data_IF_356179414475
#
_entry.id   IF_356179414475
#
_cell.length_a   1.000
_cell.length_b   1.000
_cell.length_c   1.000
_cell.angle_alpha   90.00
_cell.angle_beta   90.00
_cell.angle_gamma   90.00
#
_symmetry.space_group_name_H-M   'P 1'
#
loop_
_entity.id
_entity.type
_entity.pdbx_description
1 polymer ?
#
# COMPACT_ATOMS: atom_id res chain seq x y z
N UNK A 1 -1.24 -26.32 -43.02
CA UNK A 1 -0.19 -26.49 -43.10
C UNK A 1 0.50 -27.95 -42.42
N UNK A 2 1.01 -28.76 -43.65
CA UNK A 2 1.49 -30.12 -43.26
C UNK A 2 2.99 -29.76 -43.36
N UNK A 3 3.81 -29.85 -41.88
CA UNK A 3 5.24 -30.22 -42.45
C UNK A 3 5.77 -30.98 -40.53
N UNK A 4 7.11 -31.05 -40.92
CA UNK A 4 7.80 -31.64 -40.26
C UNK A 4 7.93 -30.81 -38.35
N UNK A 5 7.77 -31.89 -37.85
CA UNK A 5 8.60 -31.21 -36.19
C UNK A 5 9.26 -30.06 -36.51
N UNK A 6 10.27 -30.12 -37.46
CA UNK A 6 11.28 -28.69 -37.36
C UNK A 6 10.72 -27.82 -37.90
N UNK A 7 9.69 -27.82 -38.97
CA UNK A 7 9.11 -26.53 -39.65
C UNK A 7 8.38 -25.87 -38.46
N UNK A 8 7.44 -26.44 -37.46
CA UNK A 8 6.98 -26.00 -36.04
C UNK A 8 7.63 -25.68 -35.55
N UNK A 9 9.03 -25.89 -35.16
CA UNK A 9 9.90 -25.54 -34.30
C UNK A 9 10.17 -24.19 -34.85
N UNK A 10 10.55 -24.01 -35.93
CA UNK A 10 10.97 -22.75 -36.56
C UNK A 10 9.82 -21.66 -36.42
N UNK A 11 8.79 -22.29 -37.15
CA UNK A 11 7.13 -21.46 -36.79
C UNK A 11 6.62 -20.88 -35.21
N UNK A 12 6.84 -21.92 -34.31
CA UNK A 12 6.74 -21.56 -32.73
C UNK A 12 7.38 -20.09 -32.21
N UNK A 13 8.85 -20.32 -32.80
CA UNK A 13 10.31 -19.88 -31.72
C UNK A 13 10.24 -19.61 -30.66
N UNK A 14 9.77 -18.90 -29.65
CA UNK A 14 9.96 -18.95 -27.89
C UNK A 14 8.22 -19.27 -27.69
N UNK A 15 7.13 -19.04 -28.40
CA UNK A 15 5.92 -19.85 -28.27
C UNK A 15 5.42 -20.78 -27.87
N UNK A 16 4.86 -20.92 -26.87
CA UNK A 16 4.36 -22.70 -26.57
C UNK A 16 3.45 -22.91 -27.87
N UNK A 17 3.37 -24.30 -27.77
CA UNK A 17 2.35 -24.86 -28.84
C UNK A 17 1.36 -25.55 -27.77
N UNK A 18 -0.05 -26.05 -28.42
CA UNK A 18 -0.78 -26.81 -28.10
C UNK A 18 -1.00 -27.83 -28.72
N UNK A 19 -1.18 -29.15 -27.92
CA UNK A 19 -0.92 -30.40 -28.86
C UNK A 19 -2.00 -30.94 -28.85
N UNK A 20 -2.96 -31.52 -30.23
CA UNK A 20 -3.60 -31.79 -30.56
C UNK A 20 -4.08 -33.10 -30.15
N UNK A 21 -4.16 -34.24 -29.26
CA UNK A 21 -3.90 -35.80 -29.07
C UNK A 21 -4.98 -36.15 -29.57
N UNK A 22 -5.03 -36.97 -30.71
CA UNK A 22 -5.82 -37.85 -31.46
C UNK A 22 -7.06 -38.85 -31.00
N UNK A 23 -8.74 -38.77 -31.21
CA UNK A 23 -9.40 -38.43 -30.49
C UNK A 23 -9.52 -40.61 -30.44
N UNK A 24 -9.30 -40.78 -31.81
CA UNK A 24 -8.55 -42.66 -31.27
C UNK A 24 -7.71 -43.22 -30.30
N UNK A 25 -6.88 -42.11 -29.83
CA UNK A 25 -5.67 -42.64 -29.08
C UNK A 25 -6.03 -41.95 -27.56
N UNK A 26 -7.44 -41.48 -27.19
CA UNK A 26 -7.93 -40.91 -26.16
C UNK A 26 -9.63 -41.47 -25.71
N UNK A 27 -9.04 -41.85 -24.61
CA UNK A 27 -10.66 -42.47 -23.83
C UNK A 27 -11.64 -41.22 -23.14
N UNK A 28 -12.20 -40.56 -23.51
CA UNK A 28 -13.08 -39.73 -22.62
C UNK A 28 -14.73 -40.49 -22.51
N UNK A 29 -14.76 -39.98 -20.91
CA UNK A 29 -15.81 -40.66 -19.64
C UNK A 29 -15.94 -39.84 -19.22
N UNK A 30 -17.99 -40.24 -18.75
CA UNK A 30 -18.07 -39.51 -17.24
C UNK A 30 -18.15 -40.18 -16.17
N UNK A 31 -17.81 -40.33 -15.05
CA UNK A 31 -17.89 -40.92 -13.99
C UNK A 31 -18.35 -40.75 -12.59
N UNK A 32 -19.43 -41.16 -12.30
CA UNK A 32 -19.88 -40.63 -10.66
C UNK A 32 -19.32 -40.64 -9.88
N UNK A 33 -18.30 -40.00 -8.76
CA UNK A 33 -18.30 -40.46 -7.86
C UNK A 33 -18.58 -40.01 -6.35
N UNK A 34 -18.83 -39.99 -5.60
CA UNK A 34 -19.20 -39.57 -4.29
C UNK A 34 -18.11 -38.49 -3.54
N UNK A 35 -17.31 -38.18 -3.99
CA UNK A 35 -16.37 -37.71 -3.33
C UNK A 35 -16.03 -36.36 -3.47
N UNK A 36 -15.47 -35.83 -2.61
CA UNK A 36 -15.86 -33.77 -2.40
C UNK A 36 -14.06 -33.31 -2.69
N UNK A 37 -13.41 -33.73 -2.17
CA UNK A 37 -11.42 -33.59 -2.14
C UNK A 37 -10.74 -33.90 -3.49
N UNK A 38 -10.67 -32.84 -4.18
CA UNK A 38 -9.37 -32.74 -5.38
C UNK A 38 -8.62 -34.62 -5.30
N UNK A 39 -7.80 -34.37 -3.72
CA UNK A 39 -6.80 -35.60 -3.84
C UNK A 39 -7.81 -36.77 -3.15
N UNK A 40 -8.97 -36.79 -2.87
CA UNK A 40 -9.94 -38.24 -3.11
C UNK A 40 -10.10 -38.81 -4.09
N UNK A 41 -10.75 -37.78 -5.00
CA UNK A 41 -11.00 -38.50 -6.51
C UNK A 41 -9.59 -38.74 -7.06
N UNK A 42 -8.13 -37.93 -6.77
CA UNK A 42 -7.46 -38.88 -7.75
C UNK A 42 -7.03 -39.76 -6.86
N UNK A 43 -7.12 -40.31 -6.01
CA UNK A 43 -6.47 -41.34 -5.24
C UNK A 43 -7.69 -42.48 -6.11
N UNK A 44 -8.94 -42.08 -5.94
CA UNK A 44 -9.98 -43.26 -6.28
C UNK A 44 -10.42 -43.47 -7.50
N UNK A 45 -9.68 -42.74 -8.31
CA UNK A 45 -9.87 -42.97 -10.06
C UNK A 45 -9.42 -43.81 -10.65
N UNK A 46 -8.11 -44.11 -10.55
CA UNK A 46 -7.63 -45.74 -11.18
C UNK A 46 -8.51 -46.61 -10.93
N UNK A 47 -8.47 -46.41 -9.47
CA UNK A 47 -9.98 -47.69 -8.90
C UNK A 47 -11.18 -47.94 -9.87
N UNK A 48 -11.78 -46.62 -9.53
CA UNK A 48 -12.65 -46.52 -10.11
C UNK A 48 -13.30 -46.83 -11.88
N UNK A 49 -12.38 -46.92 -12.96
CA UNK A 49 -11.69 -46.57 -13.90
C UNK A 49 -11.25 -48.47 -14.93
N UNK A 50 -10.70 -49.09 -13.73
CA UNK A 50 -10.28 -50.50 -13.79
C UNK A 50 -11.01 -51.17 -14.91
N UNK A 51 -12.47 -51.29 -14.53
CA UNK A 51 -13.43 -52.14 -14.92
C UNK A 51 -13.64 -51.63 -16.95
N UNK A 52 -13.18 -50.09 -17.22
CA UNK A 52 -13.51 -49.39 -18.37
C UNK A 52 -11.95 -49.25 -18.93
N UNK A 53 -10.92 -49.88 -18.80
CA UNK A 53 -9.80 -49.12 -19.15
C UNK A 53 -9.44 -51.01 -19.74
N UNK A 54 -8.66 -50.96 -21.11
CA UNK A 54 -8.15 -52.10 -21.35
C UNK A 54 -7.03 -52.51 -21.09
N UNK A 55 -6.42 -52.08 -20.01
CA UNK A 55 -5.16 -52.45 -19.06
C UNK A 55 -5.08 -51.70 -18.21
N UNK A 56 -4.28 -51.94 -17.03
CA UNK A 56 -3.86 -51.22 -15.77
C UNK A 56 -4.37 -50.18 -15.54
N UNK A 57 -4.91 -49.36 -15.30
CA UNK A 57 -5.12 -47.67 -14.93
C UNK A 57 -3.72 -47.38 -14.45
N UNK A 58 -2.47 -47.90 -14.17
CA UNK A 58 -1.00 -47.91 -14.17
C UNK A 58 -0.42 -47.34 -15.37
N UNK A 59 -0.58 -47.82 -16.34
CA UNK A 59 -0.54 -47.56 -18.00
C UNK A 59 -1.01 -46.56 -18.46
N UNK A 60 -2.25 -45.82 -18.07
CA UNK A 60 -2.75 -44.44 -18.49
C UNK A 60 -2.03 -43.38 -17.61
N UNK A 61 -2.19 -42.38 -18.60
CA UNK A 61 -2.29 -41.16 -17.69
C UNK A 61 -3.44 -40.45 -17.99
N UNK A 62 -4.23 -40.10 -16.71
CA UNK A 62 -5.39 -39.67 -16.65
C UNK A 62 -5.23 -38.45 -15.79
N UNK A 63 -6.04 -37.46 -16.71
CA UNK A 63 -7.15 -36.04 -16.70
C UNK A 63 -7.78 -36.19 -16.40
N UNK A 64 -8.17 -36.00 -15.48
CA UNK A 64 -10.30 -35.09 -15.10
C UNK A 64 -10.52 -33.62 -14.59
N UNK A 65 -11.69 -33.72 -15.30
CA UNK A 65 -12.49 -32.35 -14.53
C UNK A 65 -13.74 -32.21 -13.79
N UNK A 66 -14.20 -31.66 -13.03
CA UNK A 66 -15.10 -31.68 -12.22
C UNK A 66 -15.72 -29.83 -12.57
N UNK A 67 -16.46 -30.33 -13.65
CA UNK A 67 -17.22 -29.19 -14.16
C UNK A 67 -18.05 -27.86 -12.42
N UNK A 68 -19.17 -28.94 -11.97
CA UNK A 68 -19.80 -28.86 -11.07
C UNK A 68 -20.06 -29.57 -9.72
N UNK A 69 -20.22 -28.74 -8.35
CA UNK A 69 -20.50 -29.59 -7.14
C UNK A 69 -21.83 -30.76 -7.63
N UNK A 70 -21.37 -32.24 -7.56
CA UNK A 70 -23.01 -33.12 -7.97
C UNK A 70 -23.00 -33.37 -9.08
N UNK A 71 -22.18 -32.75 -10.52
CA UNK A 71 -22.18 -33.45 -11.50
C UNK A 71 -21.11 -34.50 -11.61
N UNK A 72 -21.03 -35.31 -13.04
CA UNK A 72 -20.12 -36.44 -13.07
C UNK A 72 -18.83 -35.85 -12.99
N UNK A 73 -18.00 -36.60 -13.00
CA UNK A 73 -16.23 -36.10 -12.90
C UNK A 73 -16.34 -36.50 -14.49
N UNK A 74 -15.39 -35.67 -15.05
CA UNK A 74 -15.41 -35.87 -16.75
C UNK A 74 -13.84 -36.31 -16.58
N UNK A 75 -13.18 -37.25 -17.50
CA UNK A 75 -11.74 -37.52 -17.43
C UNK A 75 -11.50 -38.31 -18.65
N UNK A 76 -10.07 -37.70 -19.03
CA UNK A 76 -9.11 -38.61 -20.33
C UNK A 76 -8.35 -39.16 -19.80
N UNK A 77 -8.12 -40.32 -20.75
CA UNK A 77 -7.13 -41.33 -20.31
C UNK A 77 -6.53 -41.77 -21.75
N UNK A 78 -5.13 -41.49 -21.54
CA UNK A 78 -4.40 -41.59 -22.73
C UNK A 78 -2.93 -43.01 -22.25
N UNK A 79 -2.61 -43.76 -22.86
CA UNK A 79 -1.48 -44.55 -22.56
C UNK A 79 -0.50 -43.74 -22.71
N UNK A 80 0.38 -43.76 -21.39
CA UNK A 80 1.44 -42.97 -20.89
C UNK A 80 2.83 -43.20 -21.14
N UNK A 81 2.88 -44.35 -22.56
CA UNK A 81 4.13 -44.68 -23.13
C UNK A 81 3.92 -43.85 -24.07
N UNK A 82 3.14 -44.21 -24.93
CA UNK A 82 3.16 -43.02 -25.58
C UNK A 82 3.00 -41.78 -26.27
N UNK A 83 2.12 -41.06 -24.73
CA UNK A 83 2.24 -39.53 -24.23
C UNK A 83 3.54 -39.39 -23.79
N UNK A 84 4.23 -40.34 -23.52
CA UNK A 84 5.68 -39.69 -22.76
C UNK A 84 6.54 -39.64 -24.12
N UNK A 85 6.64 -40.58 -25.32
CA UNK A 85 7.03 -40.69 -26.27
C UNK A 85 6.71 -39.20 -27.59
N UNK A 86 5.83 -38.85 -27.05
CA UNK A 86 4.96 -37.63 -28.46
C UNK A 86 5.85 -36.44 -27.53
N UNK A 87 6.20 -36.53 -26.25
CA UNK A 87 5.97 -34.77 -25.35
C UNK A 87 8.24 -35.16 -26.16
N UNK A 88 8.54 -36.26 -25.98
CA UNK A 88 10.27 -36.64 -25.77
C UNK A 88 10.51 -35.99 -27.23
N UNK A 89 9.38 -35.84 -28.09
CA UNK A 89 9.75 -35.81 -29.63
C UNK A 89 9.50 -34.22 -29.75
N UNK A 90 8.92 -33.61 -29.32
CA UNK A 90 8.52 -32.25 -29.25
C UNK A 90 9.53 -31.70 -28.01
N UNK A 91 10.25 -32.05 -27.24
CA UNK A 91 11.01 -31.65 -26.58
C UNK A 91 12.41 -31.45 -27.60
N UNK A 92 13.16 -32.41 -28.20
CA UNK A 92 13.76 -32.90 -29.24
C UNK A 92 13.92 -31.78 -30.10
N UNK A 93 12.66 -31.48 -30.58
CA UNK A 93 12.53 -30.57 -31.77
C UNK A 93 12.54 -29.39 -31.61
N UNK A 94 12.97 -28.86 -29.82
CA UNK A 94 12.96 -27.62 -29.36
C UNK A 94 11.44 -26.95 -29.72
N UNK A 95 10.26 -27.47 -29.40
CA UNK A 95 9.04 -27.11 -29.29
C UNK A 95 8.53 -27.30 -27.89
N UNK A 96 8.17 -26.24 -27.37
CA UNK A 96 7.62 -26.30 -26.04
C UNK A 96 6.04 -26.30 -26.16
N UNK A 97 5.77 -27.34 -25.29
CA UNK A 97 4.14 -27.92 -25.13
C UNK A 97 3.51 -26.86 -23.86
N UNK A 98 2.46 -26.16 -24.17
CA UNK A 98 1.74 -26.01 -22.97
C UNK A 98 0.31 -26.51 -22.34
N UNK A 99 -0.03 -27.14 -23.23
CA UNK A 99 -1.43 -27.98 -23.17
C UNK A 99 -0.99 -29.59 -23.99
N UNK A 100 -1.84 -30.79 -23.68
CA UNK A 100 -2.51 -31.57 -24.85
C UNK A 100 -3.62 -31.66 -24.59
N UNK A 101 -4.77 -31.98 -25.66
CA UNK A 101 -6.12 -31.74 -25.76
C UNK A 101 -6.71 -32.59 -26.29
N UNK A 102 -7.50 -33.51 -26.34
CA UNK A 102 -8.40 -34.37 -26.75
C UNK A 102 -9.27 -33.71 -27.64
N UNK A 103 -9.09 -34.52 -28.64
CA UNK A 103 -9.02 -33.48 -30.58
C UNK A 103 -10.71 -33.99 -30.28
N UNK A 104 -11.31 -34.91 -29.75
CA UNK A 104 -12.92 -34.96 -29.84
C UNK A 104 -13.21 -33.17 -28.87
N UNK A 105 -13.17 -33.25 -28.26
CA UNK A 105 -13.42 -32.01 -27.04
C UNK A 105 -13.65 -30.54 -27.88
N UNK A 106 -12.22 -30.11 -29.38
CA UNK A 106 -12.28 -29.20 -30.18
C UNK A 106 -13.08 -29.35 -30.99
N UNK A 107 -13.59 -29.89 -31.05
CA UNK A 107 -15.13 -29.76 -32.11
C UNK A 107 -16.12 -29.31 -31.35
N UNK A 108 -16.78 -28.01 -32.23
CA UNK A 108 -17.92 -27.56 -31.73
C UNK A 108 -19.04 -28.31 -31.02
N UNK A 109 -19.33 -27.90 -30.25
CA UNK A 109 -20.74 -29.03 -29.36
C UNK A 109 -21.72 -28.28 -28.78
N UNK A 110 -22.94 -28.86 -28.67
CA UNK A 110 -23.69 -27.96 -28.50
C UNK A 110 -24.87 -29.32 -27.11
N UNK A 111 -25.30 -28.63 -26.54
CA UNK A 111 -26.43 -29.82 -25.86
C UNK A 111 -27.57 -30.28 -26.57
N UNK A 112 -27.98 -31.22 -26.85
CA UNK A 112 -28.75 -32.44 -27.60
C UNK A 112 -28.02 -32.11 -28.83
N UNK A 113 -26.77 -32.10 -29.33
CA UNK A 113 -26.45 -32.29 -30.96
C UNK A 113 -25.18 -32.95 -30.95
N UNK A 114 -25.04 -33.76 -32.16
CA UNK A 114 -23.60 -34.67 -32.23
C UNK A 114 -22.42 -34.12 -32.91
N UNK A 115 -21.40 -33.56 -32.88
CA UNK A 115 -20.08 -33.26 -33.66
C UNK A 115 -19.85 -34.14 -34.47
N UNK A 116 -19.42 -34.29 -35.59
CA UNK A 116 -18.78 -35.17 -36.57
C UNK A 116 -17.97 -34.49 -37.17
N UNK A 117 -16.71 -34.66 -37.60
CA UNK A 117 -15.82 -34.36 -38.29
C UNK A 117 -15.05 -35.52 -39.26
N UNK A 118 -15.51 -35.72 -40.54
CA UNK A 118 -14.47 -36.70 -41.20
C UNK A 118 -13.48 -36.21 -42.32
N UNK A 119 -12.28 -36.74 -41.87
CA UNK A 119 -11.17 -36.59 -42.61
C UNK A 119 -11.13 -37.50 -43.66
N UNK A 120 -9.98 -37.67 -44.32
CA UNK A 120 -9.53 -38.68 -45.59
C UNK A 120 -9.75 -40.30 -44.33
N UNK A 121 -9.21 -40.67 -44.00
CA UNK A 121 -8.75 -41.32 -43.36
C UNK A 121 -9.39 -42.11 -41.82
N UNK A 122 -9.70 -41.01 -41.58
CA UNK A 122 -10.41 -40.58 -39.56
C UNK A 122 -11.30 -39.87 -39.11
N UNK A 123 -12.25 -40.19 -38.50
CA UNK A 123 -13.51 -39.68 -38.50
C UNK A 123 -13.51 -39.10 -36.68
N UNK A 124 -13.36 -37.93 -36.44
CA UNK A 124 -13.78 -37.70 -34.63
C UNK A 124 -14.84 -37.14 -34.56
N UNK A 125 -15.69 -37.37 -33.47
CA UNK A 125 -17.28 -37.44 -32.98
C UNK A 125 -17.35 -36.70 -31.31
N UNK A 126 -18.05 -35.84 -31.32
CA UNK A 126 -17.95 -35.24 -30.24
C UNK A 126 -19.97 -35.63 -29.66
N UNK A 127 -20.23 -35.97 -28.36
CA UNK A 127 -22.09 -36.28 -28.00
C UNK A 127 -21.68 -36.24 -27.22
N UNK A 128 -21.31 -35.02 -26.32
CA UNK A 128 -21.64 -34.60 -25.16
C UNK A 128 -20.34 -33.56 -24.48
N UNK A 129 -20.67 -33.11 -23.34
CA UNK A 129 -19.57 -31.36 -23.27
C UNK A 129 -18.12 -32.45 -23.20
N UNK A 130 -18.28 -33.22 -22.29
CA UNK A 130 -16.93 -34.33 -22.04
C UNK A 130 -17.07 -35.18 -22.58
N UNK A 131 -17.46 -35.90 -23.68
CA UNK A 131 -17.95 -37.13 -24.10
C UNK A 131 -17.43 -37.18 -25.50
N UNK A 132 -16.44 -37.62 -26.38
CA UNK A 132 -16.19 -37.96 -27.50
C UNK A 132 -15.29 -38.91 -27.72
N UNK A 133 -14.55 -39.36 -29.12
CA UNK A 133 -14.15 -39.94 -29.71
C UNK A 133 -13.74 -40.46 -30.78
N UNK A 134 -13.07 -41.37 -31.24
CA UNK A 134 -12.53 -41.27 -32.92
C UNK A 134 -12.25 -42.61 -33.58
N UNK A 135 -11.67 -42.49 -34.94
CA UNK A 135 -10.97 -43.82 -35.16
C UNK A 135 -11.36 -43.69 -36.99
N UNK A 136 -11.22 -44.98 -37.52
CA UNK A 136 -11.15 -45.08 -38.75
C UNK A 136 -12.53 -44.35 -39.23
N UNK A 137 -12.13 -44.08 -40.35
CA UNK A 137 -13.64 -43.21 -41.06
C UNK A 137 -14.22 -44.17 -41.32
N UNK A 138 -14.52 -45.29 -41.86
CA UNK A 138 -15.42 -46.50 -41.95
C UNK A 138 -15.94 -47.16 -40.74
N UNK A 139 -15.41 -46.77 -39.57
CA UNK A 139 -16.21 -47.03 -38.36
C UNK A 139 -16.89 -46.29 -37.72
N UNK A 140 -16.51 -44.92 -38.18
CA UNK A 140 -17.36 -43.96 -37.34
C UNK A 140 -19.21 -43.98 -37.55
N UNK A 141 -19.53 -44.37 -38.58
CA UNK A 141 -21.12 -44.87 -38.81
C UNK A 141 -21.64 -45.88 -38.24
N UNK A 142 -20.95 -47.24 -37.94
CA UNK A 142 -20.80 -48.14 -36.98
C UNK A 142 -21.38 -47.58 -35.25
N UNK A 143 -20.12 -46.80 -35.11
CA UNK A 143 -19.83 -46.20 -33.94
C UNK A 143 -20.78 -45.31 -33.34
N UNK A 144 -21.37 -44.30 -34.46
CA UNK A 144 -22.54 -43.83 -34.23
C UNK A 144 -23.86 -44.49 -33.84
N UNK A 145 -24.09 -45.30 -34.79
CA UNK A 145 -25.38 -46.07 -34.61
C UNK A 145 -25.30 -46.41 -33.22
N UNK A 146 -23.99 -47.19 -32.92
CA UNK A 146 -24.03 -47.70 -31.47
C UNK A 146 -24.61 -46.80 -30.36
N UNK A 147 -24.09 -45.61 -30.01
CA UNK A 147 -24.52 -44.34 -29.62
C UNK A 147 -25.39 -43.71 -29.56
N UNK A 148 -26.41 -43.35 -30.52
CA UNK A 148 -27.79 -43.52 -30.51
C UNK A 148 -28.93 -44.53 -30.24
N UNK A 149 -28.23 -46.01 -30.56
CA UNK A 149 -28.87 -46.79 -29.95
C UNK A 149 -28.97 -47.37 -28.78
N UNK A 150 -27.39 -46.66 -28.05
CA UNK A 150 -27.59 -46.87 -26.78
C UNK A 150 -27.97 -45.79 -25.65
N UNK A 151 -28.53 -45.16 -26.36
CA UNK A 151 -28.84 -43.40 -25.89
C UNK A 151 -27.81 -42.38 -25.23
N UNK A 152 -26.23 -42.43 -25.93
CA UNK A 152 -25.94 -41.81 -25.08
C UNK A 152 -25.38 -40.79 -26.54
N UNK A 153 -26.02 -40.82 -27.78
CA UNK A 153 -25.64 -39.57 -28.80
C UNK A 153 -27.08 -39.07 -28.65
N UNK A 154 -27.04 -38.10 -28.61
CA UNK A 154 -29.18 -37.73 -28.99
C UNK A 154 -28.64 -36.50 -29.70
N UNK A 155 -29.78 -36.19 -30.47
CA UNK A 155 -30.19 -35.13 -31.45
C UNK A 155 -29.60 -35.34 -33.05
N UNK A 156 -29.75 -33.88 -33.75
CA UNK A 156 -29.01 -33.91 -34.74
C UNK A 156 -27.71 -33.80 -35.02
N UNK A 157 -27.02 -34.51 -35.80
CA UNK A 157 -25.82 -34.75 -36.87
C UNK A 157 -25.14 -33.63 -36.93
N UNK A 158 -24.02 -32.20 -36.72
CA UNK A 158 -23.63 -31.56 -37.07
C UNK A 158 -21.83 -32.32 -37.82
N UNK A 159 -22.32 -32.08 -38.76
CA UNK A 159 -21.13 -32.62 -39.41
C UNK A 159 -20.47 -31.97 -40.74
N UNK A 160 -18.62 -31.84 -40.22
CA UNK A 160 -17.91 -31.47 -41.06
C UNK A 160 -17.56 -32.23 -41.96
N UNK A 161 -17.59 -32.42 -43.33
CA UNK A 161 -16.71 -33.43 -44.42
C UNK A 161 -16.36 -32.22 -45.36
N UNK A 162 -15.48 -32.76 -46.15
CA UNK A 162 -15.39 -32.52 -48.06
C UNK A 162 -16.68 -32.36 -49.03
N UNK A 163 -16.89 -31.76 -49.79
CA UNK A 163 -18.26 -32.00 -50.89
C UNK A 163 -17.94 -33.35 -51.30
N UNK A 164 -18.64 -34.09 -51.47
CA UNK A 164 -18.74 -35.53 -52.21
C UNK A 164 -18.22 -36.75 -51.17
N UNK A 165 -17.75 -36.45 -50.43
CA UNK A 165 -17.71 -37.50 -49.29
C UNK A 165 -18.37 -38.36 -48.73
N UNK A 166 -18.54 -39.43 -48.60
CA UNK A 166 -19.66 -40.34 -48.84
C UNK A 166 -19.80 -40.50 -47.21
N UNK A 167 -20.92 -40.26 -46.87
CA UNK A 167 -21.10 -40.10 -45.50
C UNK A 167 -22.30 -41.97 -45.48
N UNK A 168 -21.96 -42.90 -46.57
CA UNK A 168 -22.41 -43.90 -46.34
C UNK A 168 -22.82 -44.58 -44.64
N UNK A 169 -23.65 -45.11 -44.04
CA UNK A 169 -23.59 -45.00 -42.63
C UNK A 169 -23.87 -44.59 -41.48
N UNK A 170 -24.34 -43.13 -41.39
CA UNK A 170 -24.38 -42.02 -40.72
C UNK A 170 -26.40 -42.27 -40.51
N UNK A 171 -26.25 -41.89 -39.03
CA UNK A 171 -27.91 -41.87 -38.76
C UNK A 171 -29.06 -40.61 -39.82
N UNK A 172 -29.97 -40.50 -39.81
CA UNK A 172 -30.73 -39.62 -40.49
C UNK A 172 -30.69 -38.26 -39.64
N UNK A 173 -30.85 -36.87 -40.25
CA UNK A 173 -31.06 -35.94 -39.54
C UNK A 173 -29.59 -35.49 -39.51
N UNK A 174 -29.25 -35.06 -40.65
CA UNK A 174 -27.23 -34.91 -40.75
C UNK A 174 -27.57 -33.10 -41.14
N UNK A 175 -26.93 -31.77 -40.35
CA UNK A 175 -26.48 -30.97 -40.59
C UNK A 175 -25.13 -31.13 -41.31
N UNK A 176 -25.06 -30.32 -42.51
CA UNK A 176 -23.82 -30.40 -43.60
C UNK A 176 -23.06 -29.10 -43.05
N UNK A 177 -22.00 -29.00 -42.51
CA UNK A 177 -21.54 -28.02 -42.68
C UNK A 177 -19.98 -27.94 -43.79
N UNK A 178 -19.85 -27.50 -44.98
CA UNK A 178 -18.51 -27.37 -45.49
C UNK A 178 -17.47 -27.92 -45.40
N UNK A 179 -16.48 -28.34 -45.97
CA UNK A 179 -15.03 -28.70 -45.61
C UNK A 179 -14.34 -27.63 -44.84
N UNK A 180 -14.21 -27.91 -43.36
CA UNK A 180 -13.21 -27.07 -42.50
C UNK A 180 -11.65 -27.28 -42.98
N UNK A 181 -10.84 -26.66 -42.57
CA UNK A 181 -9.65 -26.78 -42.14
C UNK A 181 -9.92 -27.28 -40.38
N UNK A 182 -9.81 -28.59 -39.88
CA UNK A 182 -9.62 -28.93 -38.93
C UNK A 182 -8.97 -28.34 -37.38
N UNK A 183 -7.67 -27.77 -37.68
CA UNK A 183 -6.98 -26.41 -37.06
C UNK A 183 -7.96 -25.24 -36.70
N UNK A 184 -8.72 -24.55 -37.68
CA UNK A 184 -9.70 -23.48 -37.44
C UNK A 184 -11.04 -23.76 -37.00
N UNK A 185 -10.98 -24.98 -37.07
CA UNK A 185 -12.46 -25.18 -35.80
C UNK A 185 -11.74 -25.26 -34.29
N UNK A 186 -10.72 -26.29 -34.13
CA UNK A 186 -10.15 -26.23 -32.85
C UNK A 186 -9.29 -25.37 -32.26
N UNK A 187 -9.34 -24.59 -33.04
CA UNK A 187 -8.57 -22.74 -32.48
C UNK A 187 -9.85 -22.06 -31.44
N UNK A 188 -10.84 -22.38 -31.72
CA UNK A 188 -12.04 -21.93 -31.51
C UNK A 188 -12.69 -22.09 -30.00
N UNK A 189 -12.23 -23.58 -30.14
CA UNK A 189 -12.78 -24.34 -28.78
C UNK A 189 -11.47 -24.65 -27.61
N UNK A 190 -10.23 -24.23 -27.62
CA UNK A 190 -9.18 -24.76 -27.30
C UNK A 190 -9.46 -24.13 -25.78
N UNK A 191 -9.91 -23.06 -25.77
CA UNK A 191 -10.15 -22.55 -23.97
C UNK A 191 -11.39 -23.42 -22.87
N UNK A 192 -12.19 -23.98 -23.79
CA UNK A 192 -13.12 -24.62 -22.91
C UNK A 192 -12.80 -26.45 -22.71
N UNK A 193 -11.76 -26.65 -24.00
CA UNK A 193 -11.79 -27.83 -23.87
C UNK A 193 -10.21 -28.21 -22.99
N UNK A 194 -9.20 -26.82 -22.55
CA UNK A 194 -8.78 -26.67 -21.72
C UNK A 194 -8.63 -27.35 -20.01
N UNK A 195 -9.81 -27.61 -19.71
CA UNK A 195 -9.88 -28.03 -18.49
C UNK A 195 -9.81 -29.74 -18.01
N UNK A 196 -9.59 -30.39 -19.33
CA UNK A 196 -8.96 -32.25 -19.89
C UNK A 196 -7.87 -31.59 -20.24
N UNK A 197 -6.75 -30.90 -20.02
CA UNK A 197 -5.49 -31.08 -20.27
C UNK A 197 -4.56 -32.18 -19.97
N UNK A 198 -4.22 -32.79 -21.07
CA UNK A 198 -3.50 -34.52 -20.50
C UNK A 198 -2.06 -34.39 -20.00
N UNK A 199 -1.38 -32.64 -20.07
CA UNK A 199 0.18 -32.46 -19.77
C UNK A 199 -0.45 -31.93 -17.74
N UNK A 200 -0.39 -33.03 -16.97
CA UNK A 200 -0.44 -33.21 -15.80
C UNK A 200 -0.11 -33.76 -14.65
N UNK A 201 0.28 -33.48 -13.06
CA UNK A 201 1.23 -34.26 -12.82
C UNK A 201 2.79 -34.56 -13.48
N UNK A 202 3.19 -35.18 -13.74
CA UNK A 202 4.81 -35.67 -14.01
C UNK A 202 4.83 -34.76 -15.44
N UNK A 203 3.90 -34.89 -16.23
CA UNK A 203 3.87 -34.50 -17.38
C UNK A 203 3.34 -32.91 -17.27
N UNK A 204 2.98 -32.26 -16.30
CA UNK A 204 2.97 -30.64 -16.26
C UNK A 204 3.91 -30.24 -16.51
N UNK A 205 4.09 -28.86 -17.82
CA UNK A 205 4.57 -28.59 -18.36
C UNK A 205 5.72 -27.89 -17.51
N UNK A 206 6.77 -27.97 -17.34
CA UNK A 206 7.72 -27.12 -16.64
C UNK A 206 7.37 -25.34 -17.03
N UNK A 207 6.13 -24.80 -16.24
CA UNK A 207 6.01 -23.57 -16.59
C UNK A 207 7.33 -22.80 -16.14
N UNK A 208 8.22 -22.48 -16.70
CA UNK A 208 9.22 -21.11 -16.02
C UNK A 208 8.13 -20.05 -15.27
N UNK A 209 7.67 -20.39 -14.61
CA UNK A 209 6.58 -19.42 -13.85
C UNK A 209 7.79 -18.29 -13.93
N UNK A 210 7.61 -17.22 -14.80
CA UNK A 210 8.24 -15.86 -15.23
C UNK A 210 7.53 -15.49 -14.10
N UNK A 211 8.18 -14.99 -12.59
CA UNK A 211 7.97 -14.59 -11.85
C UNK A 211 7.61 -12.92 -12.06
N UNK A 212 6.59 -12.72 -12.21
CA UNK A 212 6.01 -10.96 -12.57
C UNK A 212 6.72 -10.25 -11.73
N UNK A 213 6.84 -10.55 -10.72
CA UNK A 213 7.79 -9.81 -9.72
C UNK A 213 9.78 -9.52 -9.79
N UNK A 214 9.84 -10.16 -10.73
CA UNK A 214 11.66 -10.65 -10.85
C UNK A 214 12.13 -8.95 -11.39
N UNK A 215 11.32 -8.33 -12.64
CA UNK A 215 11.47 -7.16 -12.79
C UNK A 215 11.56 -6.15 -12.27
N UNK A 216 10.85 -6.06 -10.96
CA UNK A 216 10.46 -4.74 -10.07
C UNK A 216 11.50 -5.09 -9.26
N UNK A 217 12.47 -6.20 -9.03
CA UNK A 217 13.60 -6.33 -8.01
C UNK A 217 14.62 -4.99 -7.48
N UNK A 218 14.55 -4.61 -8.93
CA UNK A 218 16.11 -3.57 -9.24
C UNK A 218 15.06 -2.43 -8.65
N UNK A 219 13.99 -2.23 -8.95
CA UNK A 219 13.15 -1.09 -8.79
C UNK A 219 12.38 -1.09 -6.67
N UNK A 220 12.01 -1.99 -6.74
CA UNK A 220 12.10 -2.52 -4.74
C UNK A 220 13.21 -2.17 -4.38
N UNK A 221 14.56 -2.38 -5.00
CA UNK A 221 15.84 -2.29 -4.21
C UNK A 221 16.17 -1.04 -4.20
N UNK A 222 15.96 0.13 -5.10
CA UNK A 222 16.45 1.27 -5.27
C UNK A 222 15.41 2.43 -4.55
N UNK A 223 13.82 1.55 -4.46
CA UNK A 223 12.95 2.44 -3.51
C UNK A 223 13.75 2.32 -2.20
N UNK A 224 13.94 0.69 -1.86
CA UNK A 224 14.30 0.64 -0.07
C UNK A 224 15.42 1.34 0.31
N UNK A 225 16.60 1.76 -0.86
CA UNK A 225 17.59 2.07 -0.31
C UNK A 225 17.65 4.10 -0.33
N UNK A 226 16.74 4.42 -1.18
CA UNK A 226 15.98 6.09 -1.05
C UNK A 226 15.40 6.35 -0.10
N UNK A 227 14.46 5.22 0.42
CA UNK A 227 13.63 5.32 1.74
C UNK A 227 14.81 5.48 3.34
N UNK A 228 15.94 4.20 3.34
CA UNK A 228 16.56 4.74 4.25
C UNK A 228 17.62 5.47 4.59
N UNK A 229 17.71 5.86 2.84
CA UNK A 229 18.48 7.32 2.80
C UNK A 229 17.83 8.46 3.74
N UNK A 230 16.38 8.20 3.32
CA UNK A 230 15.66 9.40 3.90
C UNK A 230 15.70 9.54 5.18
N UNK A 231 15.40 8.39 5.83
CA UNK A 231 14.98 8.02 7.48
C UNK A 231 16.74 8.56 7.99
N UNK A 232 17.59 8.06 7.21
CA UNK A 232 19.37 8.33 8.07
C UNK A 232 19.16 9.72 8.05
N UNK A 233 18.56 10.37 6.76
CA UNK A 233 19.02 11.89 6.74
C UNK A 233 17.72 12.43 7.84
N UNK A 234 16.55 12.09 8.31
CA UNK A 234 15.66 12.86 9.12
C UNK A 234 16.41 12.66 10.39
N UNK A 235 16.97 11.18 10.82
CA UNK A 235 17.78 10.84 11.83
C UNK A 235 19.40 11.80 11.99
N UNK A 236 19.86 12.27 11.29
CA UNK A 236 20.97 13.20 11.64
C UNK A 236 20.21 14.64 11.74
N UNK A 237 19.17 15.13 11.13
CA UNK A 237 18.74 16.65 10.85
C UNK A 237 18.25 16.69 12.73
N UNK A 238 17.27 15.68 13.17
CA UNK A 238 16.64 15.41 14.51
C UNK A 238 18.11 15.44 15.77
N UNK A 239 19.33 14.53 15.36
CA UNK A 239 20.67 14.80 15.89
C UNK A 239 20.39 16.29 16.29
N UNK A 240 21.35 16.86 15.37
CA UNK A 240 21.46 17.87 14.58
C UNK A 240 20.86 19.36 15.58
N UNK A 241 19.79 19.18 15.87
CA UNK A 241 18.64 20.00 16.34
C UNK A 241 18.94 19.72 17.87
N UNK A 242 18.71 17.95 18.44
CA UNK A 242 18.91 17.68 19.54
C UNK A 242 20.04 18.79 20.43
N UNK A 243 21.12 19.01 19.50
CA UNK A 243 22.58 19.19 19.82
C UNK A 243 22.45 20.72 19.99
N UNK A 244 21.71 21.01 18.74
CA UNK A 244 21.75 22.91 19.73
C UNK A 244 20.87 23.12 19.96
N UNK A 245 19.65 22.36 20.83
CA UNK A 245 18.70 22.62 21.84
C UNK A 245 20.03 22.57 23.13
N UNK A 246 20.67 21.66 23.10
CA UNK A 246 21.46 21.44 24.50
C UNK A 246 22.53 22.71 24.64
N UNK A 247 23.17 23.02 23.50
CA UNK A 247 24.00 24.31 23.46
C UNK A 247 23.52 25.60 23.80
N UNK A 248 22.22 25.69 23.31
CA UNK A 248 21.32 26.99 23.81
C UNK A 248 20.79 26.86 25.05
N UNK A 249 20.35 25.70 25.64
CA UNK A 249 19.66 25.34 27.25
C UNK A 249 21.62 26.04 27.67
N UNK A 250 22.50 25.33 27.68
CA UNK A 250 23.80 25.27 28.38
C UNK A 250 24.07 27.14 28.39
N UNK A 251 23.99 27.79 27.32
CA UNK A 251 23.92 29.29 26.66
C UNK A 251 23.27 29.88 27.81
N UNK A 252 22.03 29.48 27.66
CA UNK A 252 21.09 30.03 28.87
C UNK A 252 21.53 29.94 30.22
N UNK A 253 21.44 28.63 30.80
CA UNK A 253 22.03 28.22 32.08
C UNK A 253 23.24 29.18 32.29
N UNK A 254 24.24 29.08 31.29
CA UNK A 254 25.67 30.03 31.63
C UNK A 254 25.24 31.43 31.76
N UNK A 255 24.17 32.05 31.08
CA UNK A 255 24.13 33.63 31.07
C UNK A 255 23.13 34.14 32.47
N UNK A 256 22.24 32.74 32.89
CA UNK A 256 21.53 32.72 33.89
C UNK A 256 22.50 32.95 35.07
N UNK A 257 23.44 31.75 35.50
CA UNK A 257 24.28 31.64 36.78
C UNK A 257 25.21 33.24 36.47
N UNK A 258 25.50 33.80 35.60
CA UNK A 258 26.10 35.06 35.54
C UNK A 258 25.50 36.62 35.76
N UNK A 259 24.17 36.25 35.45
CA UNK A 259 23.72 37.63 35.89
C UNK A 259 22.78 37.73 37.94
N UNK A 260 22.71 36.02 37.88
CA UNK A 260 22.13 35.59 39.46
C UNK A 260 22.65 34.66 39.94
N UNK A 261 24.25 35.28 40.71
CA UNK A 261 25.51 34.20 41.01
C UNK A 261 24.25 33.74 42.48
N UNK A 262 23.49 34.40 43.25
CA UNK A 262 22.75 33.80 44.78
C UNK A 262 21.81 32.38 44.15
N UNK A 263 20.95 32.10 43.03
CA UNK A 263 20.66 31.20 43.13
C UNK A 263 21.34 29.75 42.67
N UNK A 264 21.71 28.75 43.58
CA UNK A 264 22.31 27.74 43.95
C UNK A 264 21.60 26.58 43.01
N UNK A 265 20.25 26.76 43.21
CA UNK A 265 19.54 25.02 42.67
C UNK A 265 18.64 25.49 41.18
N UNK A 266 19.09 25.33 39.81
CA UNK A 266 18.66 25.61 38.60
C UNK A 266 17.28 24.30 38.74
N UNK A 267 16.25 24.51 37.88
CA UNK A 267 14.82 23.21 38.18
C UNK A 267 14.32 23.75 37.04
N UNK A 268 13.98 24.85 36.92
CA UNK A 268 13.29 25.91 35.78
C UNK A 268 13.93 27.43 34.95
N UNK A 269 14.82 26.90 34.31
CA UNK A 269 15.46 28.76 34.07
C UNK A 269 14.59 29.59 33.63
N UNK A 270 13.19 29.41 32.93
CA UNK A 270 12.42 30.31 32.16
C UNK A 270 11.84 31.11 33.57
N UNK A 271 11.01 29.86 34.38
CA UNK A 271 9.98 30.33 35.26
C UNK A 271 10.61 30.79 36.33
N UNK A 272 11.98 31.05 36.73
CA UNK A 272 13.06 31.61 37.86
C UNK A 272 13.13 32.65 37.26
N UNK A 273 13.57 32.64 35.97
CA UNK A 273 13.68 34.08 35.17
C UNK A 273 12.43 35.06 35.13
N UNK A 274 11.13 34.17 35.09
CA UNK A 274 9.41 35.47 34.88
C UNK A 274 9.53 35.69 36.35
N UNK A 275 10.16 34.67 37.28
CA UNK A 275 9.52 35.01 38.60
C UNK A 275 10.45 36.03 39.39
N UNK A 276 11.74 36.26 38.81
CA UNK A 276 12.70 37.18 39.63
C UNK A 276 12.04 38.71 38.50
N UNK A 277 11.69 38.29 37.31
CA UNK A 277 11.18 39.73 36.37
C UNK A 277 9.80 40.41 37.05
N UNK A 278 8.88 39.60 37.70
CA UNK A 278 7.96 39.83 38.82
C UNK A 278 8.04 40.68 40.03
N UNK A 279 9.22 39.64 40.88
CA UNK A 279 9.90 40.85 41.73
C UNK A 279 10.30 41.88 42.00
N UNK A 280 10.90 42.33 40.52
CA UNK A 280 12.05 43.39 40.36
C UNK A 280 10.63 44.51 39.73
N UNK A 281 9.89 43.82 39.22
CA UNK A 281 8.58 44.87 38.65
C UNK A 281 7.39 45.17 39.83
N UNK A 282 7.29 44.59 40.51
CA UNK A 282 6.54 44.94 41.89
C UNK A 282 7.33 45.94 43.19
N UNK A 283 8.81 46.03 42.90
CA UNK A 283 9.61 46.41 43.58
C UNK A 283 9.17 47.72 43.35
N UNK A 284 9.28 47.60 41.99
CA UNK A 284 9.71 49.11 40.98
C UNK A 284 8.24 49.58 40.81
N UNK A 285 7.09 49.51 41.39
CA UNK A 285 5.68 49.85 41.55
C UNK A 285 5.71 50.50 42.51
N UNK A 286 6.05 49.72 43.54
CA UNK A 286 5.89 50.46 45.47
C UNK A 286 6.88 51.55 44.98
N UNK A 287 8.37 52.03 44.83
CA UNK A 287 8.78 53.21 44.71
C UNK A 287 7.73 53.90 43.85
N UNK A 288 7.59 53.32 42.50
CA UNK A 288 6.81 54.63 41.63
C UNK A 288 5.52 55.10 43.00
N UNK A 289 4.79 54.31 43.37
CA UNK A 289 4.07 54.79 44.15
C UNK A 289 4.19 55.70 45.82
N UNK A 290 5.50 55.48 46.15
CA UNK A 290 5.82 56.51 46.76
C UNK A 290 6.60 57.68 46.45
N UNK A 291 6.77 57.78 45.33
CA UNK A 291 7.41 58.85 44.56
C UNK A 291 5.86 59.76 44.20
N UNK A 292 4.96 59.39 43.88
CA UNK A 292 3.73 60.07 43.16
C UNK A 292 3.09 60.83 44.48
N UNK A 293 3.25 59.92 45.71
CA UNK A 293 2.80 60.18 46.96
C UNK A 293 3.15 61.69 47.74
N UNK A 294 4.68 61.53 47.75
CA UNK A 294 5.31 62.64 48.27
C UNK A 294 4.76 63.65 47.42
N UNK A 295 5.06 64.03 45.47
CA UNK A 295 4.89 64.62 44.89
C UNK A 295 3.71 65.27 44.83
N UNK A 296 2.50 64.55 45.45
CA UNK A 296 1.41 65.31 45.75
C UNK A 296 1.04 65.95 46.89
N UNK A 297 1.88 65.54 48.17
CA UNK A 297 1.83 66.40 49.15
C UNK A 297 2.38 67.77 48.96
N UNK A 298 3.95 67.68 48.26
CA UNK A 298 4.18 69.26 48.05
C UNK A 298 4.13 70.12 46.95
N UNK A 299 2.72 69.25 46.38
CA UNK A 299 2.72 70.29 44.70
C UNK A 299 1.65 71.46 45.21
N UNK A 300 0.79 70.79 46.34
CA UNK A 300 -0.37 71.99 46.99
C UNK A 300 0.48 72.77 47.04
N UNK A 301 0.91 72.80 48.10
CA UNK A 301 1.57 73.86 48.94
C UNK A 301 2.77 74.67 48.21
N UNK A 302 3.96 74.50 47.24
CA UNK A 302 4.74 75.09 46.01
C UNK A 302 3.68 75.72 45.13
N UNK A 303 2.32 75.13 45.21
CA UNK A 303 1.82 76.41 44.01
C UNK A 303 1.14 77.34 44.66
N UNK A 304 0.74 76.97 46.06
CA UNK A 304 0.14 78.78 46.98
C UNK A 304 1.57 79.30 47.07
N UNK A 305 2.70 78.87 47.03
CA UNK A 305 4.15 79.82 47.58
C UNK A 305 4.76 80.15 45.96
N UNK A 306 4.24 81.21 44.96
CA UNK A 306 4.94 80.88 43.60
C UNK A 306 6.33 82.18 43.69
N UNK A 307 6.51 82.71 45.12
CA UNK A 307 8.08 83.40 44.91
C UNK A 307 8.83 82.61 45.86
N UNK A 308 8.63 80.95 45.61
CA UNK A 308 9.12 79.56 45.59
C UNK A 308 9.93 79.37 44.43
N UNK A 309 10.88 79.04 44.03
CA UNK A 309 11.45 78.79 42.79
C UNK A 309 12.33 77.22 42.75
N UNK A 310 11.37 76.00 42.34
CA UNK A 310 12.12 74.85 42.22
C UNK A 310 13.05 74.72 41.23
N UNK A 311 14.26 74.50 41.62
CA UNK A 311 15.51 74.30 40.70
C UNK A 311 16.02 72.28 40.57
N UNK A 312 16.04 71.72 41.37
CA UNK A 312 16.03 70.76 41.69
C UNK A 312 15.23 69.76 42.54
N UNK A 313 14.48 68.15 41.48
CA UNK A 313 13.74 67.32 42.55
C UNK A 313 14.37 66.02 42.54
N UNK A 314 14.48 65.25 43.31
CA UNK A 314 15.30 63.64 43.45
C UNK A 314 14.91 63.29 44.27
N UNK A 315 14.78 61.95 43.74
CA UNK A 315 13.46 60.93 44.76
C UNK A 315 14.95 59.79 44.64
N UNK A 316 15.01 59.15 46.21
CA UNK A 316 15.90 58.26 46.59
C UNK A 316 15.17 57.43 47.49
N UNK A 317 13.78 56.54 46.34
CA UNK A 317 13.29 55.67 47.09
C UNK A 317 12.42 55.66 48.64
N UNK A 318 13.12 56.52 49.35
CA UNK A 318 12.06 56.90 50.64
C UNK A 318 12.23 57.98 50.65
N UNK A 319 13.03 59.26 50.22
CA UNK A 319 12.67 60.82 50.42
C UNK A 319 12.72 61.13 49.45
N UNK A 320 11.87 62.41 49.33
CA UNK A 320 11.98 63.03 47.80
C UNK A 320 12.95 64.70 48.74
N UNK A 321 14.14 64.55 48.08
CA UNK A 321 15.12 66.07 47.93
C UNK A 321 14.29 66.98 47.05
N UNK A 322 14.07 68.10 47.88
CA UNK A 322 14.02 69.35 46.59
C UNK A 322 15.18 70.69 47.30
N UNK A 323 15.02 71.13 46.08
CA UNK A 323 16.49 72.32 46.42
C UNK A 323 15.25 73.39 45.49
N UNK A 324 15.20 74.38 46.48
CA UNK A 324 14.31 75.89 46.14
C UNK A 324 15.31 77.00 46.45
N UNK A 325 15.23 78.00 45.58
CA UNK A 325 15.33 79.27 45.72
C UNK A 325 13.90 80.01 46.17
N UNK A 326 14.46 80.91 47.38
CA UNK A 326 13.24 81.64 48.03
C UNK A 326 13.66 82.41 48.26
N UNK A 327 13.13 84.00 47.93
CA UNK A 327 13.95 85.21 48.23
C UNK A 327 14.49 86.10 49.81
N UNK A 328 14.03 85.04 50.55
CA UNK A 328 14.14 84.86 52.07
C UNK A 328 14.33 83.70 53.18
N UNK A 329 14.93 83.32 53.72
CA UNK A 329 15.13 82.25 54.94
C UNK A 329 13.93 82.10 55.45
N UNK A 330 13.05 83.04 55.39
CA UNK A 330 11.48 82.99 56.17
C UNK A 330 10.61 82.35 55.45
N UNK A 331 10.66 83.01 54.07
CA UNK A 331 9.84 81.89 53.23
C UNK A 331 10.26 80.49 52.65
N UNK A 332 11.55 80.00 53.45
CA UNK A 332 11.74 78.41 53.41
C UNK A 332 11.30 77.88 54.84
N UNK A 333 11.38 78.94 56.12
CA UNK A 333 10.39 78.05 57.31
C UNK A 333 8.67 77.87 57.22
N UNK A 334 8.61 79.19 56.40
CA UNK A 334 7.13 78.81 56.41
C UNK A 334 6.53 77.88 55.80
N UNK A 335 6.86 77.35 54.23
CA UNK A 335 6.86 76.39 53.47
C UNK A 335 7.26 75.07 54.12
N UNK A 336 8.20 75.26 55.07
CA UNK A 336 8.26 74.08 55.89
C UNK A 336 7.77 73.73 56.67
N UNK A 337 6.64 74.49 57.01
CA UNK A 337 5.68 74.75 58.06
C UNK A 337 4.38 74.02 57.48
N UNK A 338 3.81 74.68 56.26
CA UNK A 338 2.70 74.16 55.33
C UNK A 338 2.90 73.02 54.91
N UNK A 339 3.84 72.10 54.43
CA UNK A 339 4.76 70.65 54.56
C UNK A 339 4.30 69.73 55.56
N UNK A 340 4.50 70.17 56.88
CA UNK A 340 4.91 69.35 58.23
C UNK A 340 3.47 69.76 59.19
N UNK A 341 2.43 69.86 58.60
CA UNK A 341 1.25 69.53 59.02
C UNK A 341 1.02 68.53 60.28
N UNK A 342 -0.07 68.58 61.56
CA UNK A 342 -0.15 67.61 62.53
C UNK A 342 -0.08 66.00 61.81
N UNK A 343 -0.43 65.92 60.49
CA UNK A 343 -0.13 64.36 60.23
C UNK A 343 0.47 64.39 58.66
N UNK A 344 1.20 65.49 58.66
CA UNK A 344 2.24 65.28 57.23
C UNK A 344 3.53 64.92 57.44
N UNK A 345 4.07 65.00 56.36
CA UNK A 345 5.19 64.21 56.41
C UNK A 345 6.61 64.63 57.21
N UNK A 346 7.26 63.70 57.73
CA UNK A 346 8.80 64.95 57.56
C UNK A 346 9.58 65.55 56.79
N UNK A 347 9.42 66.49 57.47
CA UNK A 347 10.27 67.85 56.36
C UNK A 347 11.60 68.14 57.63
N UNK A 348 12.70 67.77 56.88
CA UNK A 348 13.90 68.70 56.88
C UNK A 348 14.92 68.78 56.21
N UNK A 349 15.80 70.18 56.63
CA UNK A 349 15.96 71.10 56.17
C UNK A 349 17.42 70.38 56.13
N UNK A 350 18.09 70.40 55.06
CA UNK A 350 19.03 69.51 54.50
C UNK A 350 20.55 70.86 54.85
N UNK A 351 20.10 71.83 53.99
CA UNK A 351 21.18 72.69 53.73
C UNK A 351 20.26 74.10 53.69
N UNK A 352 20.83 75.63 53.85
CA UNK A 352 20.59 76.81 53.38
C UNK A 352 21.73 77.42 53.50
N UNK A 353 21.68 78.18 51.94
CA UNK A 353 22.81 78.94 51.34
C UNK A 353 22.65 80.60 51.08
N UNK A 354 23.11 81.37 51.35
CA UNK A 354 22.75 82.92 50.88
C UNK A 354 23.40 83.04 49.17
N UNK A 355 22.65 83.43 48.41
CA UNK A 355 23.13 83.14 46.84
C UNK A 355 22.84 84.91 46.05
N UNK A 356 23.41 85.36 45.84
CA UNK A 356 23.10 86.56 45.28
C UNK A 356 21.89 87.42 44.68
N UNK A 357 20.43 86.64 44.68
CA UNK A 357 19.18 85.95 44.11
C UNK A 357 18.60 86.08 45.21
N UNK A 358 18.48 85.40 46.24
CA UNK A 358 18.27 85.22 47.70
C UNK A 358 18.82 84.02 48.77
N UNK A 359 17.48 82.86 49.05
CA UNK A 359 18.33 81.85 49.78
C UNK A 359 17.94 80.34 48.71
N UNK A 360 18.96 79.48 48.80
CA UNK A 360 19.04 78.69 48.23
C UNK A 360 18.88 77.54 49.30
N UNK A 361 17.69 76.52 49.62
CA UNK A 361 17.44 75.58 50.44
C UNK A 361 17.39 74.20 50.08
N UNK A 362 17.73 73.25 50.53
CA UNK A 362 17.52 71.92 50.14
C UNK A 362 16.90 71.07 51.27
N UNK A 363 15.43 70.45 51.36
CA UNK A 363 14.56 70.28 51.98
C UNK A 363 14.50 68.43 51.56
N UNK A 364 14.70 67.85 52.70
CA UNK A 364 14.05 66.21 52.54
C UNK A 364 13.08 66.05 53.01
N UNK A 365 11.95 65.27 52.30
CA UNK A 365 10.91 65.18 52.63
C UNK A 365 10.90 63.41 52.87
N UNK A 366 10.16 63.04 53.81
CA UNK A 366 10.27 61.59 54.26
C UNK A 366 8.50 60.84 54.52
N UNK A 367 8.05 60.35 53.99
CA UNK A 367 6.86 59.69 54.23
C UNK A 367 6.74 58.99 55.59
N UNK A 368 5.54 59.64 56.50
CA UNK A 368 6.02 58.95 58.14
C UNK A 368 5.62 57.37 58.17
#
# INVERSE_FOLDING_TARGET
>A
CGGGLAELAAAAGERAAILVWPASAALLLEIDLPLRSAGQIAKALPFALEDLLAEDAERYQLSWHRPARGQAIAVAAVGRELLAAVIDNFAEAGVRLSMALPEALLLPWQAGQTAVLLERDDGVFRYGEWLGGGGERSLCGVLLDKLYAGGQAQGDIQLWAATGDDCAGLPAGIERHGAAEPLSLYARQWPAAGALNLLVGDYAPQVRRRNPLKPWLPAAAILSIALLAQLAGQWQLQRRQQQQLQTLEAGTEALFRQTFPEIKRLVNVKAQADQQLLALQEQSRLNTAGFLALLHVVGGPLKEAPQLRLQRLQFDGDSLQIKLLAPDAASVEQFKRQLGGENGPQVDILAVAGVADGVEAEIAIRQN
#
